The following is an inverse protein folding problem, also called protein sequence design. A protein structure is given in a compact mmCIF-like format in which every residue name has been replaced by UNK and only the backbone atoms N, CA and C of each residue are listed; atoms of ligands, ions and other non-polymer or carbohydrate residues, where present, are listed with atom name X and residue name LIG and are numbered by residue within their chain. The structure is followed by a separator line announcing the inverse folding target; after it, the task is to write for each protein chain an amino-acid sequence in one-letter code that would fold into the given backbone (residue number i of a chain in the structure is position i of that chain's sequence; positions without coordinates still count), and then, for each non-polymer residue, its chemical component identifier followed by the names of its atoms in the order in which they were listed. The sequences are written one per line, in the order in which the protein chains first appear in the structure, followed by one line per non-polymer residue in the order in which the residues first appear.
data_IF_772179897648
#
_entry.id   IF_772179897648
#
_cell.length_a   1.000
_cell.length_b   1.000
_cell.length_c   1.000
_cell.angle_alpha   90.00
_cell.angle_beta   90.00
_cell.angle_gamma   90.00
#
_symmetry.space_group_name_H-M   'P 1'
#
loop_
_entity.id
_entity.type
_entity.pdbx_description
1 polymer ?
#
# COMPACT_ATOMS: atom_id res chain seq x y z
N UNK A 1 32.76 -7.55 16.50
CA UNK A 1 31.75 -6.49 16.67
C UNK A 1 30.46 -6.28 15.54
N UNK A 2 31.11 -6.08 14.49
CA UNK A 2 30.00 -5.76 13.47
C UNK A 2 28.85 -7.06 12.94
N UNK A 3 29.12 -8.38 13.21
CA UNK A 3 28.26 -9.39 13.03
C UNK A 3 27.43 -9.72 13.90
N UNK A 4 27.95 -8.97 15.50
CA UNK A 4 26.50 -8.75 16.66
C UNK A 4 25.68 -8.14 16.02
N UNK A 5 26.14 -6.78 15.84
CA UNK A 5 25.28 -5.79 15.60
C UNK A 5 24.40 -5.52 14.22
N UNK A 6 24.67 -5.95 13.19
CA UNK A 6 24.20 -6.82 12.20
C UNK A 6 22.79 -8.29 12.50
N UNK A 7 23.65 -9.07 13.11
CA UNK A 7 22.46 -10.21 13.82
C UNK A 7 21.59 -9.72 14.42
N UNK A 8 21.76 -8.81 15.25
CA UNK A 8 20.45 -7.43 16.21
C UNK A 8 19.63 -7.09 15.39
N UNK A 9 20.23 -6.41 14.17
CA UNK A 9 19.59 -5.77 12.99
C UNK A 9 18.69 -6.53 12.46
N UNK A 10 19.25 -8.26 11.87
CA UNK A 10 18.55 -8.82 11.35
C UNK A 10 16.94 -9.15 12.02
N UNK A 11 17.21 -9.39 13.60
CA UNK A 11 16.28 -9.61 14.29
C UNK A 11 15.19 -8.57 14.46
N UNK A 12 15.69 -7.64 14.45
CA UNK A 12 14.12 -6.68 14.73
C UNK A 12 13.86 -6.13 13.63
N UNK A 13 14.77 -6.46 12.10
CA UNK A 13 13.77 -6.04 10.71
C UNK A 13 13.03 -7.21 10.98
N UNK A 14 13.41 -8.55 10.81
CA UNK A 14 12.26 -9.35 11.19
C UNK A 14 11.03 -9.51 12.24
N UNK A 15 10.98 -8.81 13.35
CA UNK A 15 10.22 -9.19 14.47
C UNK A 15 9.15 -8.02 13.82
N UNK A 16 9.77 -6.51 13.19
CA UNK A 16 8.83 -5.68 12.44
C UNK A 16 7.66 -5.70 11.81
N UNK A 17 9.14 -6.91 10.26
CA UNK A 17 8.48 -7.47 9.40
C UNK A 17 6.89 -8.23 9.58
N UNK A 18 6.95 -9.14 10.77
CA UNK A 18 5.77 -9.47 11.04
C UNK A 18 4.93 -9.09 12.20
N UNK A 19 5.30 -7.86 12.42
CA UNK A 19 4.16 -6.78 12.74
C UNK A 19 3.55 -6.49 11.71
N UNK A 20 4.08 -5.84 10.74
CA UNK A 20 3.50 -5.45 9.49
C UNK A 20 2.57 -6.16 8.86
N UNK A 21 3.41 -7.47 8.94
CA UNK A 21 2.14 -8.57 8.04
C UNK A 21 1.14 -8.85 8.83
N UNK A 22 1.26 -8.98 9.94
CA UNK A 22 -0.06 -8.92 11.32
C UNK A 22 -1.07 -7.98 10.49
N UNK A 23 -0.98 -6.80 10.97
CA UNK A 23 -1.50 -5.53 10.56
C UNK A 23 -1.96 -5.19 9.38
N UNK A 24 -1.16 -5.57 7.93
CA UNK A 24 -1.59 -5.87 6.70
C UNK A 24 -2.93 -6.70 6.55
N UNK A 25 -2.65 -8.26 7.11
CA UNK A 25 -3.71 -9.56 7.16
C UNK A 25 -4.82 -8.56 8.02
N UNK A 26 -5.04 -8.23 8.75
CA UNK A 26 -5.79 -7.48 9.67
C UNK A 26 -6.90 -6.30 9.34
N UNK A 27 -6.54 -5.71 8.12
CA UNK A 27 -6.81 -4.79 7.82
C UNK A 27 -7.55 -5.32 6.21
N UNK A 28 -7.30 -6.80 5.99
CA UNK A 28 -7.82 -7.09 5.11
C UNK A 28 -9.21 -7.41 4.50
N UNK A 29 -10.11 -7.46 5.76
CA UNK A 29 -12.05 -7.51 5.87
C UNK A 29 -12.00 -6.52 5.50
N UNK A 30 -11.99 -4.97 6.04
CA UNK A 30 -12.30 -4.09 5.54
C UNK A 30 -11.90 -3.24 4.38
N UNK A 31 -10.86 -3.69 3.74
CA UNK A 31 -10.76 -3.04 2.52
C UNK A 31 -11.69 -4.17 1.34
N UNK A 32 -11.25 -5.84 1.86
CA UNK A 32 -12.06 -6.30 0.59
C UNK A 32 -14.13 -5.74 0.70
N UNK A 33 -14.48 -5.56 2.35
CA UNK A 33 -15.74 -5.28 2.35
C UNK A 33 -16.00 -3.24 1.36
N UNK A 34 -15.10 -2.85 1.48
CA UNK A 34 -14.90 -1.86 0.70
C UNK A 34 -14.97 -1.36 -0.76
N UNK A 35 -14.52 -2.68 -1.01
CA UNK A 35 -14.04 -3.16 -2.29
C UNK A 35 -15.57 -3.56 -3.04
N UNK A 36 -16.16 -4.45 -2.42
CA UNK A 36 -17.63 -5.04 -2.54
C UNK A 36 -18.73 -3.07 -2.89
N UNK A 37 -18.57 -2.71 -1.81
CA UNK A 37 -19.54 -2.14 -1.59
C UNK A 37 -19.35 -0.85 -2.89
N UNK A 38 -17.73 -0.36 -3.46
CA UNK A 38 -17.52 0.41 -4.32
C UNK A 38 -18.26 -0.16 -5.55
N UNK A 39 -17.80 -1.63 -6.04
CA UNK A 39 -18.37 -2.54 -6.62
C UNK A 39 -20.10 -2.05 -7.25
N UNK A 40 -20.65 -2.54 -6.06
CA UNK A 40 -22.20 -2.19 -5.70
C UNK A 40 -22.66 -0.98 -6.39
N UNK A 41 -21.93 0.23 -5.48
CA UNK A 41 -22.12 1.21 -6.36
C UNK A 41 -21.79 1.90 -7.58
N UNK A 42 -20.98 1.17 -8.45
CA UNK A 42 -20.69 1.40 -9.69
C UNK A 42 -21.67 0.70 -10.56
N UNK A 43 -22.40 -0.56 -10.36
CA UNK A 43 -22.96 -1.78 -11.00
C UNK A 43 -24.43 -0.99 -10.80
N UNK A 44 -25.41 -0.30 -9.88
CA UNK A 44 -26.53 0.51 -9.54
C UNK A 44 -26.07 1.93 -10.20
N UNK A 45 -26.72 2.34 -11.21
CA UNK A 45 -27.18 3.06 -11.47
C UNK A 45 -27.83 4.25 -10.48
N UNK A 46 -26.84 5.01 -10.08
CA UNK A 46 -27.19 5.64 -9.01
C UNK A 46 -27.94 7.70 -9.20
N UNK A 47 -28.58 6.98 -10.13
CA UNK A 47 -28.89 8.69 -10.66
C UNK A 47 -29.09 9.86 -9.77
N UNK A 48 -28.07 10.46 -10.40
CA UNK A 48 -27.71 11.53 -9.29
C UNK A 48 -26.12 11.46 -8.86
N UNK A 49 -25.57 10.60 -8.69
CA UNK A 49 -24.02 10.66 -8.06
C UNK A 49 -23.20 10.76 -9.08
N UNK A 50 -22.36 11.81 -9.05
CA UNK A 50 -21.37 12.21 -9.66
C UNK A 50 -20.36 12.84 -8.81
N UNK A 51 -19.26 12.31 -8.78
CA UNK A 51 -17.93 12.03 -8.22
C UNK A 51 -16.90 12.50 -9.17
N UNK A 52 -15.98 13.32 -8.64
CA UNK A 52 -14.56 13.98 -9.81
C UNK A 52 -14.07 12.74 -10.09
N UNK A 53 -13.90 11.90 -8.87
CA UNK A 53 -12.88 10.67 -8.82
C UNK A 53 -13.34 9.59 -10.00
N UNK A 54 -14.68 9.42 -10.02
CA UNK A 54 -15.18 8.23 -11.05
C UNK A 54 -15.26 9.19 -12.44
N UNK A 55 -15.34 10.22 -12.68
CA UNK A 55 -15.51 11.22 -14.03
C UNK A 55 -14.17 10.36 -15.02
N UNK A 56 -14.27 10.29 -16.18
CA UNK A 56 -13.41 9.94 -17.12
C UNK A 56 -13.11 11.28 -18.17
N UNK A 57 -11.68 11.50 -17.78
CA UNK A 57 -11.62 13.07 -18.57
C UNK A 57 -10.17 12.58 -19.25
N UNK A 58 -10.08 13.66 -20.28
CA UNK A 58 -8.90 13.81 -21.18
C UNK A 58 -7.84 13.97 -20.05
N UNK A 59 -6.60 12.91 -20.57
CA UNK A 59 -5.25 12.84 -19.55
C UNK A 59 -4.35 13.92 -20.02
N UNK A 60 -4.73 15.04 -19.01
CA UNK A 60 -3.89 16.15 -19.12
C UNK A 60 -1.78 16.30 -18.88
N UNK A 61 -1.98 15.60 -17.77
CA UNK A 61 -1.35 15.52 -16.93
C UNK A 61 -1.06 14.43 -16.04
N UNK A 62 -0.23 13.14 -15.84
CA UNK A 62 -0.67 11.90 -15.02
C UNK A 62 0.17 12.43 -13.71
N UNK A 63 0.08 11.38 -12.50
CA UNK A 63 0.62 11.88 -11.29
C UNK A 63 0.97 9.87 -11.01
N UNK A 64 2.41 10.11 -10.80
CA UNK A 64 2.71 8.87 -10.08
C UNK A 64 3.09 9.25 -8.74
N UNK A 65 2.59 8.08 -7.99
CA UNK A 65 3.48 7.91 -6.70
C UNK A 65 4.36 6.40 -6.38
N UNK A 66 5.70 7.37 -6.09
CA UNK A 66 6.44 6.43 -5.94
C UNK A 66 6.38 6.17 -4.53
N UNK A 67 6.60 4.84 -4.07
CA UNK A 67 6.93 4.48 -2.49
C UNK A 67 7.89 3.67 -2.54
N UNK A 68 9.46 4.44 -2.07
CA UNK A 68 10.53 3.41 -1.92
C UNK A 68 10.68 3.52 0.13
N UNK A 69 11.70 3.02 0.25
CA UNK A 69 12.05 2.64 2.07
C UNK A 69 12.71 4.05 2.21
N UNK A 70 12.32 4.78 3.65
CA UNK A 70 12.75 5.63 4.50
C UNK A 70 14.08 5.23 5.49
N UNK A 71 14.71 4.39 5.22
CA UNK A 71 16.00 3.95 5.94
C UNK A 71 16.58 3.25 4.92
N UNK A 72 17.72 3.72 4.99
CA UNK A 72 18.74 2.44 4.13
C UNK A 72 19.00 0.56 4.72
N UNK A 73 19.97 0.29 3.63
CA UNK A 73 20.28 -0.80 4.42
C UNK A 73 19.35 -2.47 4.20
N UNK A 74 18.56 -1.77 3.44
CA UNK A 74 17.07 -2.40 2.46
C UNK A 74 17.75 -3.23 1.11
N UNK A 75 19.34 -3.42 1.16
CA UNK A 75 19.24 -3.79 -0.36
C UNK A 75 19.09 -3.17 -1.92
N UNK A 76 18.57 -3.71 -2.35
CA UNK A 76 18.09 -3.31 -3.79
C UNK A 76 16.42 -2.22 -3.54
N UNK A 77 16.07 -2.44 -2.26
CA UNK A 77 14.23 -2.41 -2.84
C UNK A 77 14.30 -0.72 -2.97
N UNK A 78 14.59 0.35 -2.66
CA UNK A 78 14.36 1.41 -3.54
C UNK A 78 15.04 2.01 -4.75
N UNK A 79 16.09 0.86 -5.10
CA UNK A 79 17.07 1.15 -6.08
C UNK A 79 15.79 0.77 -7.39
N UNK A 80 15.12 -0.63 -7.01
CA UNK A 80 14.27 -1.38 -8.10
C UNK A 80 13.17 -0.67 -8.36
N UNK A 81 12.35 0.19 -7.52
CA UNK A 81 11.32 0.81 -7.36
C UNK A 81 11.80 2.40 -8.60
#
# INVERSE_FOLDING_TARGET
NTQQITKAMKMVASARLRKAQTKAEGTRPYAEKIGQILRHMSNSDLEGFSSPLLEVRPIKRTCYIVVGADKGLAGAFSSNV
#
